data_IF_672353201299
#
_entry.id   IF_672353201299
#
_cell.length_a   1.000
_cell.length_b   1.000
_cell.length_c   1.000
_cell.angle_alpha   90.00
_cell.angle_beta   90.00
_cell.angle_gamma   90.00
#
_symmetry.space_group_name_H-M   'P 1'
#
loop_
_entity.id
_entity.type
_entity.pdbx_description
1 polymer ?
#
# COMPACT_ATOMS: atom_id res chain seq x y z
N UNK A 1 -0.18 2.10 21.89
CA UNK A 1 0.87 0.75 21.92
C UNK A 1 1.33 0.74 20.69
N UNK A 2 2.67 1.11 20.01
CA UNK A 2 3.64 0.48 19.46
C UNK A 2 3.76 -0.86 19.06
N UNK A 3 3.40 -1.48 17.37
CA UNK A 3 2.99 -2.41 17.00
C UNK A 3 4.26 -2.98 16.72
N UNK A 4 5.10 -4.00 17.34
CA UNK A 4 6.03 -4.92 17.29
C UNK A 4 6.34 -5.78 16.38
N UNK A 5 6.98 -6.01 15.70
CA UNK A 5 7.88 -7.27 14.99
C UNK A 5 9.14 -7.73 15.51
N UNK A 6 8.93 -8.84 15.54
CA UNK A 6 10.15 -9.92 16.06
C UNK A 6 10.70 -10.39 15.24
N UNK A 7 12.35 -9.81 14.97
CA UNK A 7 12.84 -10.70 13.91
C UNK A 7 14.39 -11.16 14.60
N UNK A 8 14.47 -12.37 14.40
CA UNK A 8 15.80 -12.64 15.41
C UNK A 8 15.89 -12.61 17.28
N UNK A 9 14.71 -12.52 17.55
CA UNK A 9 15.12 -12.27 18.73
C UNK A 9 14.81 -10.79 19.15
N UNK A 10 14.71 -9.96 18.46
CA UNK A 10 14.68 -8.36 18.55
C UNK A 10 13.59 -8.00 18.42
N UNK A 11 13.17 -7.23 18.97
CA UNK A 11 11.06 -6.50 18.64
C UNK A 11 12.00 -4.67 17.81
N UNK A 12 11.38 -5.00 16.86
CA UNK A 12 11.39 -3.61 16.14
C UNK A 12 9.54 -3.05 15.92
N UNK A 13 9.91 -1.76 16.23
CA UNK A 13 8.88 -0.96 15.99
C UNK A 13 8.23 -1.22 14.55
N UNK A 14 6.90 -1.09 14.48
CA UNK A 14 6.20 -1.41 12.88
C UNK A 14 6.14 0.32 12.61
N UNK A 15 6.89 1.07 11.45
CA UNK A 15 6.49 1.96 11.19
C UNK A 15 5.15 2.18 10.40
N UNK A 16 4.85 3.43 10.49
CA UNK A 16 3.95 3.68 9.29
C UNK A 16 4.25 3.75 7.95
N UNK A 17 4.02 3.82 6.69
CA UNK A 17 4.85 3.55 5.48
C UNK A 17 3.25 4.43 4.51
N UNK A 18 3.67 5.04 3.32
CA UNK A 18 2.75 5.78 2.73
C UNK A 18 2.42 4.55 1.57
N UNK A 19 1.24 4.98 0.64
CA UNK A 19 1.32 3.79 -0.24
C UNK A 19 2.48 4.14 -1.43
N UNK A 20 2.95 5.37 -1.65
CA UNK A 20 3.81 5.56 -2.81
C UNK A 20 5.20 4.86 -2.58
N UNK A 21 5.55 4.17 -1.34
CA UNK A 21 6.38 3.77 -0.85
C UNK A 21 6.51 2.15 -1.09
N UNK A 22 5.40 1.72 -1.54
CA UNK A 22 5.16 0.18 -1.22
C UNK A 22 6.11 -0.61 -2.33
N UNK A 23 6.56 -0.06 -3.24
CA UNK A 23 7.25 -0.26 -4.58
C UNK A 23 8.78 -0.39 -4.39
N UNK A 24 9.06 0.75 -3.41
CA UNK A 24 10.62 0.07 -3.04
C UNK A 24 10.80 -0.74 -1.76
N UNK A 25 9.58 -1.33 -1.28
CA UNK A 25 9.65 -2.40 -0.58
C UNK A 25 9.00 -3.92 -0.27
N UNK A 26 8.59 -3.74 -1.66
CA UNK A 26 8.68 -5.30 -2.21
C UNK A 26 9.11 -6.71 -1.75
N UNK A 27 10.23 -6.24 -0.86
CA UNK A 27 10.94 -7.19 -0.29
C UNK A 27 10.69 -7.98 0.96
N UNK A 28 9.39 -7.48 1.46
CA UNK A 28 8.98 -7.14 2.79
C UNK A 28 7.83 -8.41 2.23
N UNK A 29 7.11 -9.48 2.97
CA UNK A 29 5.92 -9.98 3.10
C UNK A 29 4.96 -9.10 3.39
N UNK A 30 3.66 -9.84 2.84
CA UNK A 30 2.42 -9.41 2.63
C UNK A 30 1.94 -8.71 3.98
N UNK A 31 2.41 -9.32 4.84
CA UNK A 31 1.81 -9.06 6.40
C UNK A 31 1.97 -7.62 6.98
N UNK A 32 3.51 -7.68 6.47
CA UNK A 32 4.13 -6.51 7.15
C UNK A 32 3.92 -5.39 6.45
N UNK A 33 3.72 -5.18 5.09
CA UNK A 33 3.42 -4.14 4.11
C UNK A 33 1.94 -3.91 4.58
N UNK A 34 0.82 -4.91 5.39
CA UNK A 34 -0.38 -4.91 5.48
C UNK A 34 -0.36 -3.90 6.90
N UNK A 35 0.19 -4.77 8.07
CA UNK A 35 0.24 -4.02 9.27
C UNK A 35 0.97 -2.42 9.34
N UNK A 36 1.77 -2.14 8.27
CA UNK A 36 2.63 -0.87 8.43
C UNK A 36 1.88 -0.28 7.62
N UNK A 37 1.09 -0.55 6.89
CA UNK A 37 -0.16 0.34 5.61
C UNK A 37 -1.37 0.91 6.83
N UNK A 38 -1.95 -0.47 7.35
CA UNK A 38 -2.59 0.02 8.15
C UNK A 38 -2.34 1.07 9.41
N UNK A 39 -1.53 1.04 9.72
CA UNK A 39 -1.05 2.26 10.83
C UNK A 39 -1.06 3.75 10.40
N UNK A 40 -0.58 3.46 8.99
CA UNK A 40 -0.49 4.86 7.94
C UNK A 40 -2.44 5.01 7.94
N UNK A 41 -3.12 3.95 7.60
CA UNK A 41 -4.75 4.67 7.14
C UNK A 41 -5.29 4.74 8.50
N UNK A 42 -5.38 3.63 9.52
CA UNK A 42 -5.90 4.20 10.98
C UNK A 42 -5.67 5.53 11.58
N UNK A 43 -4.28 6.17 11.31
CA UNK A 43 -3.94 7.84 11.70
C UNK A 43 -5.06 8.46 11.12
N UNK A 44 -4.90 9.06 9.35
CA UNK A 44 -5.56 9.18 8.51
C UNK A 44 -7.33 9.22 8.48
N UNK A 45 -7.78 7.87 9.12
CA UNK A 45 -9.09 7.92 9.60
C UNK A 45 -9.36 8.88 10.40
N UNK A 46 -8.80 8.76 12.07
CA UNK A 46 -9.39 9.34 13.13
C UNK A 46 -8.95 10.98 12.94
N UNK A 47 -7.60 11.50 12.24
CA UNK A 47 -7.16 12.55 12.17
C UNK A 47 -7.60 13.40 11.43
N UNK A 48 -7.54 12.61 9.65
CA UNK A 48 -7.51 13.66 8.35
C UNK A 48 -8.12 12.68 7.09
N UNK A 49 -9.44 12.61 7.62
CA UNK A 49 -10.29 11.75 6.69
C UNK A 49 -10.02 12.33 5.58
N UNK A 50 -10.38 13.47 4.76
CA UNK A 50 -10.23 14.41 3.65
C UNK A 50 -8.65 13.81 3.02
N UNK A 51 -7.39 13.54 3.69
CA UNK A 51 -5.79 13.50 2.67
C UNK A 51 -6.33 11.92 2.73
N UNK A 52 -7.37 10.96 3.11
CA UNK A 52 -7.80 9.44 3.04
C UNK A 52 -8.42 9.47 1.52
N UNK A 53 -9.39 10.18 1.74
CA UNK A 53 -9.70 10.29 0.52
C UNK A 53 -9.00 11.17 -0.84
N UNK A 54 -8.23 11.92 -0.61
CA UNK A 54 -7.74 12.34 -1.71
C UNK A 54 -6.69 11.04 -2.03
N UNK A 55 -5.61 10.19 -1.30
CA UNK A 55 -5.31 9.37 -1.36
C UNK A 55 -5.93 8.08 -2.15
N UNK A 56 -6.92 7.65 -1.86
CA UNK A 56 -7.46 6.42 -2.79
C UNK A 56 -7.70 6.65 -3.78
N UNK A 57 -8.59 8.07 -4.38
CA UNK A 57 -8.36 8.71 -5.60
C UNK A 57 -7.08 8.90 -6.29
N UNK A 58 -5.88 9.43 -5.70
CA UNK A 58 -4.91 9.39 -6.88
C UNK A 58 -4.14 8.09 -6.82
N UNK A 59 -4.25 7.07 -5.68
CA UNK A 59 -3.46 6.08 -6.05
C UNK A 59 -4.53 5.11 -7.22
N UNK A 60 -5.52 5.64 -7.58
CA UNK A 60 -6.52 4.83 -8.40
C UNK A 60 -7.53 3.44 -7.70
N UNK A 61 -7.90 3.78 -6.26
CA UNK A 61 -8.35 2.61 -5.48
C UNK A 61 -9.88 3.14 -5.85
N UNK A 62 -10.08 1.86 -6.14
CA UNK A 62 -11.75 1.82 -6.47
C UNK A 62 -13.19 2.08 -5.82
N UNK A 63 -13.67 3.29 -5.95
CA UNK A 63 -14.31 4.22 -5.28
C UNK A 63 -15.22 2.99 -4.09
N UNK A 64 -16.34 2.58 -4.99
CA UNK A 64 -16.95 1.64 -4.51
C UNK A 64 -16.96 0.59 -3.45
N UNK A 65 -15.44 -0.07 -3.82
CA UNK A 65 -14.61 -0.95 -2.56
C UNK A 65 -14.10 -0.27 -1.32
N UNK A 66 -13.78 1.04 -1.60
CA UNK A 66 -13.33 1.70 -1.07
C UNK A 66 -14.96 1.92 0.29
N UNK A 67 -15.18 2.92 -0.59
CA UNK A 67 -17.16 2.74 0.46
C UNK A 67 -17.66 1.58 0.97
N UNK A 68 -17.41 0.29 0.39
CA UNK A 68 -18.11 -0.78 1.78
C UNK A 68 -16.76 -1.17 2.47
N UNK A 69 -15.48 -0.86 2.17
CA UNK A 69 -14.64 -0.81 3.18
C UNK A 69 -14.47 0.19 4.28
N UNK A 70 -15.76 1.35 3.85
CA UNK A 70 -15.73 2.37 5.60
C UNK A 70 -17.07 2.14 6.09
N UNK A 71 -17.76 0.92 5.28
CA UNK A 71 -18.60 -0.05 6.20
C UNK A 71 -18.28 -1.15 7.13
N UNK A 72 -17.17 -1.05 7.29
CA UNK A 72 -16.57 -2.32 8.42
C UNK A 72 -16.96 -1.51 9.56
N UNK A 73 -17.45 -2.44 10.96
CA UNK A 73 -17.76 -2.09 12.44
C UNK A 73 -16.83 -0.92 13.04
N UNK A 74 -15.53 -1.61 13.03
CA UNK A 74 -14.17 -0.60 13.58
C UNK A 74 -13.05 0.07 12.72
N UNK A 75 -12.73 0.56 13.36
CA UNK A 75 -11.65 1.85 12.50
C UNK A 75 -10.55 0.84 12.03
N UNK A 76 -10.42 -0.21 13.05
CA UNK A 76 -9.38 -1.36 13.21
C UNK A 76 -9.64 -2.16 11.66
N UNK A 77 -11.43 -2.60 11.42
CA UNK A 77 -11.43 -3.28 10.36
C UNK A 77 -11.23 -2.40 9.47
N UNK A 78 -11.55 -1.19 8.87
CA UNK A 78 -11.94 -0.09 7.76
C UNK A 78 -9.88 -0.06 6.87
N UNK A 79 -9.50 -0.05 8.21
CA UNK A 79 -8.09 0.56 8.07
C UNK A 79 -7.85 -0.87 7.41
N UNK A 80 -7.57 -1.74 7.82
CA UNK A 80 -7.02 -3.15 7.34
C UNK A 80 -7.82 -3.62 5.77
N UNK A 81 -9.27 -3.40 5.73
CA UNK A 81 -10.02 -3.86 4.41
C UNK A 81 -9.24 -2.41 3.38
N UNK A 82 -9.27 -1.53 3.77
CA UNK A 82 -8.45 -0.25 3.14
C UNK A 82 -6.80 -0.10 2.87
N UNK A 83 -6.30 -1.04 3.68
CA UNK A 83 -4.86 -1.55 3.53
C UNK A 83 -4.65 -1.99 2.32
N UNK A 84 -5.73 -3.73 2.37
CA UNK A 84 -5.55 -4.30 1.62
C UNK A 84 -6.15 -3.89 0.05
N UNK A 85 -7.19 -3.38 -0.31
CA UNK A 85 -7.48 -2.39 -1.40
C UNK A 85 -6.00 -1.62 -2.13
N UNK A 86 -5.38 -0.89 -1.42
CA UNK A 86 -4.27 -0.34 -1.87
C UNK A 86 -2.99 -0.85 -2.22
N UNK A 87 -2.42 -1.81 -1.41
CA UNK A 87 -1.46 -3.16 -1.71
C UNK A 87 -1.65 -4.30 -2.57
N UNK A 88 -3.48 -4.38 -3.34
CA UNK A 88 -3.67 -4.98 -4.05
C UNK A 88 -3.31 -4.15 -5.52
N UNK A 89 -3.99 -2.79 -5.57
CA UNK A 89 -3.72 -1.99 -6.63
C UNK A 89 -2.10 -1.83 -6.98
N UNK A 90 -1.58 -1.47 -5.76
CA UNK A 90 0.19 -0.93 -6.26
C UNK A 90 0.82 -2.12 -6.57
N UNK A 91 0.65 -3.22 -6.04
CA UNK A 91 0.97 -4.21 -6.90
C UNK A 91 0.32 -4.75 -8.13
N UNK A 92 -0.43 -4.57 -8.71
CA UNK A 92 -1.01 -4.58 -10.23
C UNK A 92 -0.39 -3.67 -10.64
N UNK A 93 0.10 -2.59 -10.28
CA UNK A 93 0.30 -1.41 -10.72
C UNK A 93 2.24 -1.55 -11.17
N UNK A 94 3.13 -2.12 -10.26
CA UNK A 94 4.10 -2.56 -10.66
C UNK A 94 4.40 -3.86 -11.40
N UNK A 95 3.08 -5.00 -11.37
CA UNK A 95 3.43 -5.82 -12.34
C UNK A 95 3.08 -5.52 -14.07
N UNK A 96 2.03 -4.47 -13.82
CA UNK A 96 1.60 -3.83 -15.26
C UNK A 96 2.94 -3.10 -15.65
N UNK A 97 3.58 -2.16 -14.89
CA UNK A 97 5.08 -1.49 -15.18
C UNK A 97 6.01 -2.59 -15.70
N UNK A 98 6.39 -3.68 -15.21
CA UNK A 98 6.94 -4.56 -15.34
C UNK A 98 7.12 -5.41 -16.64
N UNK A 99 5.73 -6.05 -17.43
CA UNK A 99 4.71 -6.33 -18.21
C UNK A 99 5.23 -5.59 -19.74
N UNK A 100 5.27 -4.33 -19.55
CA UNK A 100 5.17 -3.30 -20.63
C UNK A 100 6.76 -3.03 -20.87
N UNK A 101 7.71 -2.72 -19.72
CA UNK A 101 8.71 -2.69 -19.66
C UNK A 101 9.95 -4.55 -20.63
N UNK A 102 9.45 -5.22 -20.39
CA UNK A 102 9.66 -6.63 -21.10
C UNK A 102 9.13 -6.83 -22.59
N UNK A 103 7.97 -6.00 -22.82
CA UNK A 103 7.53 -5.96 -24.02
C UNK A 103 7.76 -4.92 -24.93
N UNK A 104 8.76 -4.16 -24.77
CA UNK A 104 9.70 -2.92 -26.08
C UNK A 104 10.55 -2.91 -26.18
N UNK A 105 10.99 -4.12 -27.25
CA UNK A 105 11.97 -4.60 -27.63
C UNK A 105 12.84 -2.91 -28.73
N UNK A 106 12.19 -1.72 -28.14
CA UNK A 106 13.40 -0.77 -28.85
C UNK A 106 13.91 -0.17 -28.15
N UNK A 107 15.14 -0.47 -27.81
CA UNK A 107 16.49 1.01 -28.12
C UNK A 107 17.91 0.05 -28.21
N UNK A 108 18.03 -0.72 -29.24
CA UNK A 108 18.99 -0.81 -29.85
C UNK A 108 19.61 -0.29 -30.69
N UNK A 109 19.87 1.29 -30.94
CA UNK A 109 20.79 2.43 -31.24
C UNK A 109 22.30 2.15 -30.88
N UNK A 110 23.09 1.15 -30.96
CA UNK A 110 24.15 1.08 -30.62
C UNK A 110 24.33 1.00 -32.52
N UNK A 111 24.62 2.29 -33.46
CA UNK A 111 26.15 2.87 -33.82
C UNK A 111 27.21 1.80 -34.21
N UNK A 112 27.24 1.40 -35.69
CA UNK A 112 28.49 1.80 -36.21
C UNK A 112 28.17 1.74 -37.47
#
# INVERSE_FOLDING_TARGET
MYLCKKINGMEYPIQPIEPADIAKLQHLDRETLLQQLKLFIIDLLIHDFERLCALMYRHDVNERLFNEALMCSTDDQRAEAIANLVIDREMLKIKTRAAYSRNNPKNSSDKD
#
